data_IF_986431447157
#
_entry.id   IF_986431447157
#
_cell.length_a   1.000
_cell.length_b   1.000
_cell.length_c   1.000
_cell.angle_alpha   90.00
_cell.angle_beta   90.00
_cell.angle_gamma   90.00
#
_symmetry.space_group_name_H-M   'P 1'
#
loop_
_entity.id
_entity.type
_entity.pdbx_description
1 polymer ?
#
# COMPACT_ATOMS: atom_id res chain seq x y z
N UNK A 1 -10.90 26.76 -19.53
CA UNK A 1 -9.58 26.13 -18.95
C UNK A 1 -10.22 25.79 -17.49
N UNK A 2 -10.56 24.47 -17.16
CA UNK A 2 -11.34 24.02 -15.43
C UNK A 2 -9.88 24.83 -14.66
N UNK A 3 -10.77 25.21 -13.64
CA UNK A 3 -9.32 25.96 -11.66
C UNK A 3 -8.43 24.86 -11.90
N UNK A 4 -8.46 23.86 -11.70
CA UNK A 4 -7.88 22.32 -11.51
C UNK A 4 -7.01 22.06 -12.19
N UNK A 5 -7.03 22.63 -13.99
CA UNK A 5 -5.96 22.74 -14.52
C UNK A 5 -5.03 24.21 -14.51
N UNK A 6 -5.31 24.90 -14.69
CA UNK A 6 -4.70 26.50 -14.14
C UNK A 6 -3.98 25.80 -12.81
N UNK A 7 -4.52 25.34 -11.53
CA UNK A 7 -3.68 25.06 -10.25
C UNK A 7 -2.19 23.91 -10.97
N UNK A 8 -2.47 22.91 -11.55
CA UNK A 8 -1.78 21.98 -12.08
C UNK A 8 -0.55 22.80 -12.87
N UNK A 9 -0.97 23.64 -13.55
CA UNK A 9 -0.09 24.59 -14.76
C UNK A 9 0.76 25.79 -13.38
N UNK A 10 0.37 26.02 -12.66
CA UNK A 10 0.66 27.15 -12.02
C UNK A 10 1.90 26.51 -10.62
N UNK A 11 1.55 24.96 -10.09
CA UNK A 11 2.31 24.39 -9.40
C UNK A 11 3.08 23.27 -10.08
N UNK A 12 3.38 23.43 -11.61
CA UNK A 12 4.40 22.71 -12.69
C UNK A 12 4.02 21.01 -12.24
N UNK A 13 2.60 20.73 -12.37
CA UNK A 13 2.08 19.20 -12.32
C UNK A 13 1.95 19.53 -14.16
N UNK A 14 2.36 18.44 -14.45
CA UNK A 14 1.89 18.15 -16.35
C UNK A 14 1.19 16.77 -16.34
N UNK A 15 0.75 16.93 -16.94
CA UNK A 15 0.09 15.60 -17.66
C UNK A 15 1.17 14.34 -18.07
N UNK A 16 0.78 13.48 -17.64
CA UNK A 16 1.03 11.95 -17.69
C UNK A 16 1.04 10.75 -18.35
N UNK A 17 1.80 9.66 -18.54
CA UNK A 17 1.51 8.15 -18.53
C UNK A 17 1.68 7.55 -17.75
N UNK A 18 0.98 6.41 -18.26
CA UNK A 18 0.95 5.56 -16.66
C UNK A 18 2.67 4.53 -16.62
N UNK A 19 3.33 4.52 -17.95
CA UNK A 19 4.71 4.12 -18.16
C UNK A 19 5.51 5.23 -17.11
N UNK A 20 5.55 6.60 -17.28
CA UNK A 20 6.32 7.38 -16.50
C UNK A 20 5.80 7.35 -15.32
N UNK A 21 4.57 7.08 -15.08
CA UNK A 21 4.74 7.21 -13.30
C UNK A 21 4.79 5.93 -12.62
N UNK A 22 5.22 4.55 -13.41
CA UNK A 22 5.81 3.57 -13.18
C UNK A 22 7.24 3.47 -12.99
N UNK A 23 7.69 4.25 -14.13
CA UNK A 23 9.66 4.59 -13.93
C UNK A 23 9.77 5.09 -12.39
N UNK A 24 8.55 6.22 -11.78
CA UNK A 24 9.08 7.85 -11.08
C UNK A 24 8.68 6.47 -9.41
N UNK A 25 7.77 5.82 -9.57
CA UNK A 25 7.48 4.96 -8.70
C UNK A 25 8.74 3.97 -8.26
N UNK A 26 9.22 3.30 -9.55
CA UNK A 26 10.63 2.35 -9.43
C UNK A 26 11.22 3.02 -8.70
N UNK A 27 11.78 4.33 -8.94
CA UNK A 27 13.17 5.42 -8.63
C UNK A 27 12.86 5.44 -6.94
N UNK A 28 11.12 6.14 -6.30
CA UNK A 28 11.48 7.18 -5.30
C UNK A 28 10.71 6.22 -4.27
N UNK A 29 9.91 4.92 -4.98
CA UNK A 29 8.85 4.49 -3.90
C UNK A 29 7.59 5.24 -3.35
N UNK A 30 6.59 4.67 -2.72
CA UNK A 30 5.09 5.23 -2.54
C UNK A 30 4.45 3.63 -1.75
N UNK A 31 3.44 4.19 -1.52
CA UNK A 31 2.59 3.86 -0.77
C UNK A 31 1.84 2.15 -1.43
N UNK A 32 1.20 1.04 -0.91
CA UNK A 32 0.30 0.41 -1.76
C UNK A 32 -0.30 0.50 -2.66
N UNK A 33 -1.52 1.69 -2.30
CA UNK A 33 -2.69 2.22 -2.86
C UNK A 33 -1.96 2.91 -4.22
N UNK A 34 -0.63 3.31 -3.89
CA UNK A 34 -0.08 3.70 -4.99
C UNK A 34 0.73 2.64 -6.31
N UNK A 35 0.98 1.18 -5.64
CA UNK A 35 1.99 1.03 -6.48
C UNK A 35 1.42 0.16 -7.82
N UNK A 36 2.46 0.33 -9.01
CA UNK A 36 1.84 0.76 -10.43
C UNK A 36 1.29 -0.57 -10.63
N UNK A 37 1.39 -2.09 -10.07
CA UNK A 37 0.82 -3.13 -10.34
C UNK A 37 -0.61 -3.25 -9.91
N UNK A 38 -0.89 -2.42 -8.53
CA UNK A 38 -2.00 -2.02 -8.29
C UNK A 38 -2.85 -1.19 -9.22
N UNK A 39 -2.15 -0.40 -10.09
CA UNK A 39 -2.59 0.72 -10.78
C UNK A 39 -3.21 -0.14 -11.90
N UNK A 40 -2.39 -1.13 -12.91
CA UNK A 40 -2.36 -1.76 -13.44
C UNK A 40 -3.36 -2.81 -13.89
N UNK A 41 -3.50 -3.59 -12.28
CA UNK A 41 -5.05 -4.21 -12.06
C UNK A 41 -6.58 -3.86 -11.80
N UNK A 42 -6.46 -2.84 -11.71
CA UNK A 42 -7.45 -1.84 -11.52
C UNK A 42 -7.74 -1.18 -12.88
N UNK A 43 -6.57 -0.95 -13.50
CA UNK A 43 -6.93 -0.50 -15.02
C UNK A 43 -7.72 -1.75 -16.08
N UNK A 44 -6.78 -2.88 -15.61
CA UNK A 44 -7.07 -3.82 -16.37
C UNK A 44 -8.62 -4.19 -16.74
N UNK A 45 -8.95 -4.65 -15.12
CA UNK A 45 -9.91 -5.39 -14.92
C UNK A 45 -11.27 -4.58 -14.33
N UNK A 46 -10.93 -3.22 -14.56
CA UNK A 46 -12.34 -2.76 -13.72
C UNK A 46 -12.07 -0.84 -15.05
N UNK A 47 -12.93 -0.80 -15.04
CA UNK A 47 -13.36 0.36 -15.72
C UNK A 47 -13.64 2.15 -15.26
N UNK A 48 -12.23 1.49 -14.32
CA UNK A 48 -11.55 2.82 -13.83
C UNK A 48 -10.86 4.44 -14.59
N UNK A 49 -11.19 5.09 -14.05
CA UNK A 49 -10.34 6.64 -15.37
C UNK A 49 -9.08 7.03 -14.27
N UNK A 50 -8.23 7.03 -14.72
CA UNK A 50 -6.81 7.34 -14.60
C UNK A 50 -6.47 8.54 -14.93
N UNK A 51 -5.78 9.16 -14.58
CA UNK A 51 -5.11 10.52 -15.21
C UNK A 51 -3.98 10.58 -14.18
N UNK A 52 -2.69 10.74 -15.23
CA UNK A 52 -1.22 10.52 -14.23
C UNK A 52 -0.62 12.49 -14.49
N UNK A 53 0.09 12.43 -13.61
CA UNK A 53 0.67 13.75 -13.75
C UNK A 53 2.06 13.21 -13.25
N UNK A 54 2.90 14.28 -13.58
CA UNK A 54 4.48 14.42 -13.41
C UNK A 54 5.29 15.66 -12.96
N UNK A 55 5.91 15.94 -12.04
CA UNK A 55 6.63 16.94 -11.85
C UNK A 55 8.17 16.68 -12.28
N UNK A 56 8.47 18.25 -13.35
CA UNK A 56 10.15 18.02 -13.84
C UNK A 56 10.72 19.37 -13.67
N UNK A 57 11.73 19.28 -12.98
CA UNK A 57 13.23 19.99 -12.44
C UNK A 57 14.40 19.76 -13.24
N UNK A 58 14.96 20.69 -14.21
CA UNK A 58 16.56 20.50 -14.24
C UNK A 58 16.24 19.29 -15.60
N UNK A 59 15.40 19.28 -16.03
CA UNK A 59 15.01 18.15 -16.92
C UNK A 59 15.07 16.51 -16.54
N UNK A 60 14.81 16.63 -15.21
CA UNK A 60 15.00 15.78 -14.33
C UNK A 60 13.19 15.45 -13.61
N UNK A 61 12.78 14.06 -13.84
CA UNK A 61 11.43 13.97 -13.32
C UNK A 61 11.73 13.34 -11.86
N UNK A 62 10.99 14.08 -10.84
CA UNK A 62 11.29 14.63 -9.21
C UNK A 62 9.66 14.05 -9.01
N UNK A 63 8.93 13.57 -9.44
CA UNK A 63 7.77 12.91 -8.73
C UNK A 63 6.52 12.71 -9.67
N UNK A 64 5.82 11.78 -9.17
CA UNK A 64 4.53 11.31 -9.57
C UNK A 64 3.64 11.39 -9.15
N UNK A 65 2.62 11.22 -9.73
CA UNK A 65 0.90 10.98 -9.02
C UNK A 65 -0.45 10.84 -10.01
N UNK A 66 -1.26 10.09 -9.87
CA UNK A 66 -2.60 9.65 -10.35
C UNK A 66 -4.00 10.55 -9.71
N UNK A 67 -4.92 10.53 -10.36
CA UNK A 67 -6.05 10.61 -9.68
C UNK A 67 -7.02 9.88 -10.39
N UNK A 68 -7.62 9.15 -9.06
CA UNK A 68 -8.62 7.91 -9.27
C UNK A 68 -10.52 8.57 -9.78
N UNK A 69 -10.65 7.89 -10.80
CA UNK A 69 -12.18 8.58 -10.77
C UNK A 69 -12.57 9.56 -11.14
N UNK A 70 -11.26 10.67 -11.32
CA UNK A 70 -11.60 12.34 -10.81
C UNK A 70 -11.93 12.91 -10.00
N UNK A 71 -11.84 12.06 -8.69
CA UNK A 71 -11.94 12.01 -7.52
C UNK A 71 -11.01 12.11 -6.13
N UNK A 72 -9.59 11.11 -6.19
CA UNK A 72 -8.64 10.23 -5.01
C UNK A 72 -7.45 10.68 -5.55
N UNK A 73 -6.70 10.83 -4.68
CA UNK A 73 -5.18 10.57 -5.87
C UNK A 73 -5.14 8.79 -4.51
N UNK A 74 -4.60 7.93 -5.49
CA UNK A 74 -4.85 6.50 -4.75
C UNK A 74 -5.48 5.94 -4.85
N UNK A 75 -5.63 4.61 -4.80
CA UNK A 75 -6.48 3.58 -4.86
C UNK A 75 -7.35 3.25 -3.73
N UNK A 76 -8.33 3.99 -3.22
CA UNK A 76 -9.06 3.84 -1.57
C UNK A 76 -9.54 2.75 -1.78
N UNK A 77 -9.93 1.69 -2.36
CA UNK A 77 -11.06 0.06 -1.74
C UNK A 77 -10.77 -0.55 -1.18
N UNK A 78 -10.28 -0.57 0.07
CA UNK A 78 -10.02 -1.18 1.87
C UNK A 78 -11.27 -1.94 1.55
N UNK A 79 -12.13 -1.69 1.36
CA UNK A 79 -13.40 -2.44 1.60
C UNK A 79 -14.23 -3.81 0.92
N UNK A 80 -13.19 -4.05 -0.07
CA UNK A 80 -13.10 -4.22 -1.12
C UNK A 80 -12.65 -5.50 -1.78
N UNK A 81 -11.08 -5.05 -1.43
CA UNK A 81 -9.77 -5.42 -1.68
C UNK A 81 -8.56 -4.94 -0.12
N UNK A 82 -8.17 -6.07 -0.17
CA UNK A 82 -6.87 -5.82 0.95
C UNK A 82 -5.98 -4.91 0.64
N UNK A 83 -6.26 -3.76 0.71
CA UNK A 83 -5.15 -2.24 0.49
C UNK A 83 -5.62 -1.36 1.51
N UNK A 84 -4.43 -0.89 1.96
CA UNK A 84 -4.53 0.10 2.89
C UNK A 84 -5.07 1.35 2.11
N UNK A 85 -6.21 2.18 2.82
CA UNK A 85 -6.19 3.70 2.49
C UNK A 85 -6.50 4.50 3.49
N UNK A 86 -5.65 4.36 4.46
CA UNK A 86 -5.35 5.00 5.25
C UNK A 86 -3.69 6.01 5.19
N UNK A 87 -3.11 5.60 4.37
CA UNK A 87 -1.93 6.54 3.90
C UNK A 87 -1.98 6.60 2.38
N UNK A 88 -1.19 7.57 1.53
CA UNK A 88 -1.09 8.26 0.36
C UNK A 88 0.45 8.61 0.78
N UNK A 89 1.52 7.64 0.15
CA UNK A 89 2.94 8.28 0.02
C UNK A 89 3.33 8.10 -1.60
N UNK A 90 3.14 9.12 -2.20
CA UNK A 90 3.44 9.85 -3.49
C UNK A 90 4.75 9.32 -3.78
N UNK A 91 5.30 8.97 -5.10
CA UNK A 91 6.68 8.82 -5.76
C UNK A 91 7.12 10.08 -5.88
N UNK A 92 8.34 10.59 -5.44
CA UNK A 92 8.85 11.81 -4.89
C UNK A 92 10.19 11.81 -4.89
N UNK A 93 11.31 12.24 -5.16
CA UNK A 93 12.53 12.94 -4.60
C UNK A 93 12.67 13.75 -3.56
N UNK A 94 13.79 12.70 -3.03
CA UNK A 94 13.85 13.61 -1.75
C UNK A 94 13.98 15.00 -1.50
N UNK A 95 14.56 15.34 -2.18
CA UNK A 95 15.27 16.88 -2.30
C UNK A 95 14.07 17.67 -3.07
N UNK A 96 13.09 17.42 -3.61
CA UNK A 96 12.16 17.98 -4.11
C UNK A 96 11.16 18.60 -3.34
N UNK A 97 10.65 20.06 -3.52
CA UNK A 97 10.03 20.91 -2.64
C UNK A 97 9.26 21.36 -4.03
N UNK A 98 7.67 21.41 -3.78
CA UNK A 98 6.19 21.27 -4.52
C UNK A 98 5.52 21.99 -4.11
N UNK A 99 4.40 22.42 -4.30
CA UNK A 99 3.00 23.21 -4.24
C UNK A 99 1.83 21.31 -4.61
N UNK A 100 1.22 20.95 -3.91
CA UNK A 100 0.66 19.87 -4.33
C UNK A 100 -0.99 20.53 -4.90
N UNK A 101 -1.07 20.35 -6.09
CA UNK A 101 -2.85 20.62 -6.73
C UNK A 101 -3.73 20.21 -5.88
N UNK A 102 -3.76 18.79 -6.42
CA UNK A 102 -4.84 17.64 -5.76
C UNK A 102 -5.10 17.69 -4.19
N UNK A 103 -6.17 17.92 -3.89
CA UNK A 103 -6.55 17.73 -2.01
C UNK A 103 -6.28 16.04 -1.81
N UNK A 104 -6.13 16.07 -0.47
CA UNK A 104 -6.38 14.62 0.00
C UNK A 104 -5.88 14.67 1.55
N UNK A 105 -6.62 14.27 2.38
CA UNK A 105 -6.57 13.90 3.47
C UNK A 105 -6.07 12.56 4.16
N UNK A 106 -4.95 12.40 3.40
CA UNK A 106 -4.43 10.91 3.86
C UNK A 106 -3.15 10.80 3.37
N UNK A 107 -2.43 12.10 3.08
CA UNK A 107 -1.17 12.26 2.63
C UNK A 107 0.08 11.56 3.51
N UNK A 108 0.83 10.98 3.76
CA UNK A 108 1.93 10.45 4.25
C UNK A 108 2.38 11.56 4.59
N UNK A 109 2.62 11.77 6.51
CA UNK A 109 3.70 12.91 7.10
C UNK A 109 5.06 13.07 6.67
N UNK A 110 5.61 11.96 6.00
CA UNK A 110 7.16 11.64 5.33
C UNK A 110 7.08 12.44 4.21
N UNK A 111 6.23 13.12 3.49
CA UNK A 111 5.93 14.70 2.26
C UNK A 111 6.02 15.72 3.67
N UNK A 112 6.05 15.86 4.55
CA UNK A 112 6.22 17.11 5.45
C UNK A 112 7.73 17.87 4.67
N UNK A 113 8.67 17.47 4.87
CA UNK A 113 9.97 18.04 4.14
C UNK A 113 9.54 18.65 2.47
N UNK A 114 8.79 17.72 1.97
CA UNK A 114 8.21 17.90 0.43
C UNK A 114 7.53 18.65 0.04
N UNK A 115 5.90 18.65 0.23
CA UNK A 115 5.15 19.62 0.19
C UNK A 115 4.71 20.52 1.40
N UNK A 116 4.81 21.72 0.54
CA UNK A 116 4.63 23.51 1.34
C UNK A 116 2.78 23.05 1.62
N UNK A 117 2.14 22.76 0.96
CA UNK A 117 0.90 23.46 1.13
C UNK A 117 -0.23 22.51 1.73
N UNK A 118 0.48 21.65 2.57
CA UNK A 118 -0.11 20.81 3.56
C UNK A 118 -0.14 21.43 4.94
N UNK A 119 -1.38 20.63 5.35
CA UNK A 119 -1.21 20.79 6.97
C UNK A 119 -1.08 19.54 7.55
N UNK A 120 0.05 19.20 8.84
CA UNK A 120 0.20 18.21 9.24
C UNK A 120 -0.08 18.17 10.51
N UNK A 121 -0.16 19.22 11.22
CA UNK A 121 -0.31 18.82 12.94
C UNK A 121 -1.59 19.70 13.01
N UNK A 122 -2.17 20.29 12.66
CA UNK A 122 -3.29 20.84 13.39
C UNK A 122 -4.73 20.03 13.38
N UNK A 123 -4.96 19.49 11.84
CA UNK A 123 -6.35 19.07 11.34
C UNK A 123 -6.21 17.02 10.94
N UNK A 124 -5.08 16.48 11.79
CA UNK A 124 -4.64 15.25 11.94
C UNK A 124 -5.47 14.27 12.99
N UNK A 125 -6.87 13.86 12.42
CA UNK A 125 -6.72 13.05 13.64
C UNK A 125 -6.90 11.86 13.72
N UNK A 126 -5.61 11.27 13.24
CA UNK A 126 -5.21 9.94 12.76
C UNK A 126 -4.17 10.10 12.77
N UNK A 127 -3.29 9.35 13.58
CA UNK A 127 -1.72 8.75 13.13
C UNK A 127 -1.61 7.73 12.57
N UNK A 128 -0.61 6.99 11.57
CA UNK A 128 -0.06 6.12 11.37
C UNK A 128 1.00 5.25 12.11
N UNK A 129 0.51 4.24 12.39
CA UNK A 129 1.56 3.49 13.54
C UNK A 129 2.89 2.62 12.50
N UNK A 130 3.89 3.60 12.89
CA UNK A 130 4.92 3.36 12.52
C UNK A 130 6.09 2.20 13.01
N UNK A 131 6.50 1.48 12.52
CA UNK A 131 7.29 0.03 13.37
C UNK A 131 8.48 0.84 13.46
N UNK A 132 9.34 0.02 15.01
CA UNK A 132 10.08 0.96 15.09
C UNK A 132 11.24 0.22 14.13
N UNK A 133 12.35 1.05 14.37
CA UNK A 133 13.48 0.36 13.07
C UNK A 133 14.48 -0.62 14.09
N UNK A 134 14.72 -0.16 15.45
CA UNK A 134 15.31 -1.26 16.20
C UNK A 134 14.39 -1.79 17.12
N UNK A 135 14.59 -2.78 18.15
CA UNK A 135 14.02 -3.22 19.18
C UNK A 135 15.50 -3.71 20.11
N UNK A 136 14.97 -3.61 21.72
CA UNK A 136 15.92 -3.97 22.67
C UNK A 136 16.10 -5.55 22.71
N UNK A 137 17.46 -5.65 22.98
CA UNK A 137 17.79 -7.48 22.81
C UNK A 137 16.73 -8.33 23.95
N UNK A 138 16.00 -7.29 25.07
CA UNK A 138 15.46 -8.32 25.67
C UNK A 138 13.89 -7.96 24.95
N UNK A 139 13.41 -7.55 24.56
CA UNK A 139 12.44 -7.54 23.26
C UNK A 139 12.30 -9.02 22.41
N UNK A 140 13.51 -9.07 21.59
CA UNK A 140 14.29 -9.71 20.98
C UNK A 140 13.99 -11.02 21.40
N UNK A 141 14.81 -11.35 22.57
CA UNK A 141 15.00 -12.53 23.52
C UNK A 141 13.63 -12.88 23.63
N UNK A 142 12.68 -12.02 24.05
CA UNK A 142 11.24 -12.53 24.44
C UNK A 142 10.51 -13.09 23.08
N UNK A 143 10.34 -12.41 22.40
CA UNK A 143 9.84 -13.38 20.71
C UNK A 143 10.27 -13.55 20.23
N UNK A 144 11.80 -13.88 20.91
CA UNK A 144 12.43 -15.35 20.00
C UNK A 144 12.05 -16.48 21.38
N UNK A 145 12.03 -16.65 22.25
CA UNK A 145 11.60 -17.34 23.51
C UNK A 145 10.04 -17.83 23.08
N UNK A 146 9.48 -17.10 22.87
CA UNK A 146 8.07 -17.41 22.73
C UNK A 146 7.89 -17.93 21.31
N UNK A 147 8.33 -17.59 20.01
CA UNK A 147 8.43 -18.48 19.03
C UNK A 147 9.22 -19.77 19.25
N UNK A 148 10.16 -19.80 19.92
CA UNK A 148 10.27 -21.26 19.94
C UNK A 148 9.52 -22.38 21.31
N UNK A 149 8.65 -21.40 22.21
CA UNK A 149 7.39 -21.96 22.71
C UNK A 149 6.25 -22.45 22.03
N UNK A 150 6.36 -21.94 20.71
CA UNK A 150 5.00 -22.01 19.74
C UNK A 150 5.26 -23.66 18.70
N UNK A 151 6.97 -23.52 18.34
CA UNK A 151 7.45 -24.75 17.97
C UNK A 151 7.49 -25.82 18.87
N UNK A 152 7.62 -25.66 19.86
CA UNK A 152 7.22 -26.98 20.81
C UNK A 152 6.09 -27.61 21.19
N UNK A 153 5.17 -26.53 20.39
CA UNK A 153 3.80 -27.01 21.33
C UNK A 153 3.30 -27.30 19.54
N UNK A 154 4.17 -27.85 18.21
CA UNK A 154 3.60 -28.32 17.29
C UNK A 154 3.00 -27.07 16.26
N UNK A 155 3.58 -25.97 16.74
CA UNK A 155 3.58 -25.08 15.83
C UNK A 155 4.51 -24.74 14.60
N UNK A 156 4.20 -24.62 13.09
CA UNK A 156 4.66 -23.96 12.38
C UNK A 156 4.48 -22.92 11.42
N UNK A 157 5.77 -22.69 10.95
CA UNK A 157 5.35 -21.43 10.26
C UNK A 157 5.95 -21.85 8.49
N UNK A 158 4.91 -21.27 7.58
CA UNK A 158 5.21 -21.24 6.14
C UNK A 158 5.21 -19.93 5.33
N UNK A 159 5.91 -19.43 4.76
CA UNK A 159 6.18 -18.26 3.93
C UNK A 159 4.88 -18.34 2.78
N UNK A 160 4.14 -16.56 2.88
CA UNK A 160 3.05 -16.90 1.50
C UNK A 160 3.60 -16.78 0.06
N UNK A 161 5.29 -16.94 0.33
CA UNK A 161 5.68 -17.47 -1.12
C UNK A 161 5.48 -18.15 -1.36
N UNK A 162 5.38 -19.51 -0.68
CA UNK A 162 5.64 -20.78 -0.96
C UNK A 162 3.89 -21.57 -0.50
N UNK A 163 2.86 -20.67 -1.22
CA UNK A 163 1.55 -20.65 -1.10
C UNK A 163 1.34 -20.12 -2.41
N UNK A 164 0.35 -21.33 -2.74
CA UNK A 164 -1.08 -21.18 -3.60
C UNK A 164 -1.91 -19.93 -3.47
N UNK A 165 -1.99 -18.81 -5.07
CA UNK A 165 -3.15 -17.77 -4.36
C UNK A 165 -4.58 -18.62 -3.81
N UNK A 166 -4.56 -19.85 -4.53
CA UNK A 166 -5.83 -20.54 -3.73
C UNK A 166 -5.91 -20.93 -2.23
N UNK A 167 -4.74 -21.58 -2.24
CA UNK A 167 -4.79 -21.57 -1.14
C UNK A 167 -5.18 -20.86 0.10
N UNK A 168 -3.82 -19.10 -0.49
CA UNK A 168 -4.14 -17.98 0.68
C UNK A 168 -5.47 -18.00 0.81
N UNK A 169 -6.15 -17.33 -0.32
CA UNK A 169 -7.56 -17.27 0.24
C UNK A 169 -8.25 -18.12 0.54
N UNK A 170 -8.78 -19.56 0.17
CA UNK A 170 -8.92 -20.21 1.56
C UNK A 170 -8.29 -20.46 2.62
N UNK A 171 -7.75 -20.25 3.12
CA UNK A 171 -6.94 -20.38 4.52
C UNK A 171 -7.19 -18.75 5.13
N UNK A 172 -7.15 -17.52 4.44
CA UNK A 172 -7.30 -16.10 4.39
C UNK A 172 -9.36 -16.35 5.08
N UNK A 173 -10.09 -16.74 4.24
CA UNK A 173 -11.66 -16.63 4.18
C UNK A 173 -11.78 -18.08 5.47
N UNK A 174 -11.14 -18.83 5.96
CA UNK A 174 -11.59 -19.73 6.51
C UNK A 174 -11.44 -19.49 8.42
N UNK A 175 -10.09 -18.68 8.22
CA UNK A 175 -9.76 -17.99 9.53
C UNK A 175 -10.75 -16.61 9.60
N UNK A 176 -11.05 -16.16 8.81
CA UNK A 176 -11.81 -14.86 8.98
C UNK A 176 -13.20 -15.23 9.39
N UNK A 177 -13.71 -16.01 9.44
CA UNK A 177 -15.43 -16.64 9.68
C UNK A 177 -14.80 -17.08 11.11
N UNK A 178 -13.96 -17.89 11.09
CA UNK A 178 -13.62 -18.88 12.97
C UNK A 178 -13.43 -17.67 13.88
N UNK A 179 -12.40 -16.16 13.28
CA UNK A 179 -12.62 -14.99 14.41
C UNK A 179 -13.75 -14.67 14.04
N UNK A 180 -14.60 -13.99 13.29
CA UNK A 180 -15.75 -12.86 13.32
C UNK A 180 -16.62 -13.70 12.93
N UNK A 181 -17.32 -14.40 12.99
CA UNK A 181 -18.44 -15.12 12.54
C UNK A 181 -19.40 -14.48 11.28
N UNK A 182 -20.50 -13.94 11.57
CA UNK A 182 -21.54 -13.16 11.11
C UNK A 182 -21.19 -11.39 11.60
N UNK A 183 -20.40 -11.43 12.47
CA UNK A 183 -20.12 -9.81 12.89
C UNK A 183 -19.95 -8.66 11.61
N UNK A 184 -18.79 -9.22 10.65
CA UNK A 184 -18.16 -8.16 9.92
C UNK A 184 -18.21 -9.04 8.38
N UNK A 185 -18.00 -8.16 7.18
CA UNK A 185 -18.08 -8.66 6.05
C UNK A 185 -16.68 -9.08 5.69
N UNK A 186 -16.38 -10.34 4.96
CA UNK A 186 -14.88 -10.36 4.57
C UNK A 186 -14.89 -9.78 3.24
N UNK A 187 -13.65 -9.67 3.08
CA UNK A 187 -13.82 -9.82 1.08
C UNK A 187 -14.53 -10.52 0.07
N UNK A 188 -15.08 -9.93 -0.96
CA UNK A 188 -15.26 -10.97 -1.73
C UNK A 188 -14.74 -12.13 -2.25
N UNK A 189 -15.05 -13.04 -2.11
CA UNK A 189 -13.79 -14.56 -1.84
C UNK A 189 -13.20 -14.40 -4.11
N UNK A 190 -14.46 -13.98 -5.16
CA UNK A 190 -13.76 -13.90 -6.47
C UNK A 190 -12.37 -12.39 -6.65
N UNK A 191 -12.78 -11.20 -5.71
CA UNK A 191 -11.71 -10.46 -5.81
C UNK A 191 -10.58 -10.62 -5.01
N UNK A 192 -10.49 -11.55 -3.86
CA UNK A 192 -9.45 -12.25 -3.22
C UNK A 192 -8.49 -12.76 -3.90
N UNK A 193 -9.36 -14.09 -4.46
CA UNK A 193 -8.58 -14.75 -5.58
C UNK A 193 -7.97 -14.59 -6.23
N UNK A 194 -8.58 -13.32 -7.36
CA UNK A 194 -8.04 -12.29 -8.46
C UNK A 194 -6.99 -11.68 -8.15
N UNK A 195 -7.20 -10.77 -6.39
CA UNK A 195 -5.94 -10.12 -6.31
C UNK A 195 -4.51 -10.75 -6.01
N UNK A 196 -4.93 -11.86 -5.09
CA UNK A 196 -3.41 -13.37 -4.75
C UNK A 196 -2.87 -13.71 -5.72
N UNK A 197 -4.17 -13.93 -7.27
CA UNK A 197 -3.43 -14.23 -8.31
C UNK A 197 -2.46 -13.55 -9.33
N UNK A 198 -2.83 -12.69 -9.00
CA UNK A 198 -2.16 -11.21 -9.85
C UNK A 198 -1.12 -10.61 -9.34
N UNK A 199 -1.13 -10.38 -7.88
CA UNK A 199 -0.30 -9.79 -7.11
C UNK A 199 0.27 -10.04 -5.88
N UNK A 200 0.61 -12.05 -6.33
CA UNK A 200 0.89 -12.52 -5.37
C UNK A 200 2.55 -12.47 -4.98
N UNK A 201 3.34 -11.74 -5.79
CA UNK A 201 4.85 -11.02 -5.49
C UNK A 201 4.69 -9.70 -4.97
N UNK A 202 3.35 -8.94 -4.35
CA UNK A 202 3.57 -8.18 -3.13
C UNK A 202 2.70 -8.65 -1.62
N UNK A 203 2.60 -9.72 -2.28
CA UNK A 203 2.74 -10.40 -0.90
C UNK A 203 3.53 -10.77 0.20
N UNK A 204 3.27 -10.51 1.35
CA UNK A 204 4.84 -10.21 2.17
C UNK A 204 4.21 -11.11 3.56
N UNK A 205 5.54 -11.61 4.11
CA UNK A 205 5.13 -12.71 5.82
C UNK A 205 4.82 -14.05 5.49
N UNK A 206 4.31 -14.22 6.58
CA UNK A 206 4.29 -15.85 6.69
C UNK A 206 2.48 -16.47 7.25
N UNK A 207 2.27 -17.68 7.14
CA UNK A 207 0.93 -18.30 7.68
C UNK A 207 1.87 -19.01 9.23
N UNK A 208 1.38 -19.11 10.02
CA UNK A 208 1.16 -19.95 11.05
C UNK A 208 0.31 -20.84 11.05
N UNK A 209 0.96 -22.20 11.69
CA UNK A 209 -0.16 -23.56 11.43
C UNK A 209 0.08 -24.38 12.88
N UNK A 210 -0.90 -25.07 13.71
CA UNK A 210 -0.54 -26.05 14.78
C UNK A 210 -0.76 -27.38 14.10
N UNK A 211 -0.39 -28.39 14.59
CA UNK A 211 -0.43 -29.34 13.73
C UNK A 211 -1.07 -29.62 12.74
N UNK A 212 -0.40 -28.57 11.69
CA UNK A 212 -0.38 -28.60 10.55
C UNK A 212 -1.97 -27.61 9.65
N UNK A 213 -2.38 -27.32 11.24
CA UNK A 213 -4.04 -26.24 10.39
C UNK A 213 -3.36 -25.17 10.81
N UNK A 214 -3.86 -24.00 9.49
CA UNK A 214 -3.88 -22.95 9.63
C UNK A 214 -4.54 -22.31 11.05
N UNK A 215 -3.45 -21.59 11.56
CA UNK A 215 -4.34 -21.07 12.91
C UNK A 215 -4.00 -19.35 12.89
N UNK A 216 -3.09 -18.92 12.46
CA UNK A 216 -3.40 -17.28 12.05
C UNK A 216 -2.45 -16.91 10.45
N UNK A 217 -2.93 -15.90 9.98
CA UNK A 217 -2.39 -15.07 8.90
C UNK A 217 -3.17 -14.01 8.15
N UNK A 218 -2.38 -13.09 8.48
CA UNK A 218 -2.61 -11.47 7.73
C UNK A 218 -2.13 -10.92 6.52
N UNK A 219 -2.72 -10.63 5.91
CA UNK A 219 -2.40 -10.04 4.77
C UNK A 219 -1.72 -8.69 4.64
N UNK A 220 -0.01 -9.14 4.38
CA UNK A 220 0.44 -7.87 4.82
C UNK A 220 1.05 -7.87 2.88
N UNK A 221 1.09 -6.34 2.60
CA UNK A 221 1.66 -6.34 1.07
C UNK A 221 2.85 -5.35 1.45
N UNK A 222 4.02 -6.05 1.00
CA UNK A 222 5.35 -4.92 0.04
C UNK A 222 5.05 -3.65 -0.99
N UNK A 223 6.21 -3.16 -0.81
CA UNK A 223 6.16 -1.99 -1.85
C UNK A 223 7.91 -1.28 -1.40
N UNK A 224 8.56 -1.69 -2.77
CA UNK A 224 9.91 -1.68 -2.79
C UNK A 224 10.36 -0.79 -3.82
N UNK A 225 11.17 -0.27 -3.53
CA UNK A 225 11.73 1.01 -4.61
C UNK A 225 13.60 0.91 -5.06
N UNK A 226 13.95 1.56 -5.72
CA UNK A 226 15.68 1.88 -5.77
C UNK A 226 16.52 2.61 -4.78
N UNK A 227 15.39 3.58 -3.88
CA UNK A 227 16.12 4.34 -3.30
C UNK A 227 15.73 4.10 -1.63
N UNK A 228 14.81 3.00 -1.70
CA UNK A 228 14.16 2.13 -0.61
C UNK A 228 14.05 0.58 -0.40
#
# INVERSE_FOLDING_TARGET
MKIQEVKRILTRWQPSSFSLYREVFTQYGGSINMHPDIVDYFMKRYNWHFKFFHYKEDDKIKGAYFICNDQNIGILTRRTFPLSSDEILIPMAPDLRCFLPDRTNRLSALHQPQIRNAIWKLARKKQNCLVKETFSSKFEKTRRNEYQRFLKKGGSVKSVADCSSDELTHIFIELFRSRFGNTSSCYPADNLANFFSQLHHLLFGHILYIEGIPCAFDIVLKSESQMN
#
